data_IF_873616499649
#
_entry.id   IF_873616499649
#
_cell.length_a   1.000
_cell.length_b   1.000
_cell.length_c   1.000
_cell.angle_alpha   90.00
_cell.angle_beta   90.00
_cell.angle_gamma   90.00
#
_symmetry.space_group_name_H-M   'P 1'
#
loop_
_entity.id
_entity.type
_entity.pdbx_description
1 polymer ?
#
# COMPACT_ATOMS: atom_id res chain seq x y z
N UNK A 1 -58.79 -47.77 9.95
CA UNK A 1 -58.63 -47.13 10.95
C UNK A 1 -57.28 -47.83 11.72
N UNK A 2 -57.46 -48.90 12.09
CA UNK A 2 -56.09 -49.22 13.22
C UNK A 2 -54.31 -49.35 12.29
N UNK A 3 -54.41 -49.33 11.26
CA UNK A 3 -53.05 -49.18 10.44
C UNK A 3 -52.15 -47.84 10.66
N UNK A 4 -53.04 -46.80 11.02
CA UNK A 4 -52.43 -45.33 11.50
C UNK A 4 -52.38 -45.44 12.87
N UNK A 5 -52.42 -46.06 13.92
CA UNK A 5 -52.17 -46.23 15.46
C UNK A 5 -51.25 -47.40 15.67
N UNK A 6 -50.84 -48.02 14.97
CA UNK A 6 -49.28 -48.76 14.78
C UNK A 6 -47.92 -48.08 15.15
N UNK A 7 -47.73 -48.63 15.99
CA UNK A 7 -46.52 -47.23 16.84
C UNK A 7 -45.35 -47.94 15.85
N UNK A 8 -43.70 -47.22 15.74
CA UNK A 8 -43.24 -47.97 15.43
C UNK A 8 -41.73 -46.70 16.11
N UNK A 9 -40.69 -47.07 16.74
CA UNK A 9 -40.35 -46.19 17.97
C UNK A 9 -40.75 -45.21 18.32
N UNK A 10 -41.78 -45.25 18.83
CA UNK A 10 -42.36 -44.32 19.48
C UNK A 10 -43.15 -43.28 19.06
N UNK A 11 -43.35 -43.71 17.83
CA UNK A 11 -44.05 -42.79 17.12
C UNK A 11 -45.28 -43.68 16.25
N UNK A 12 -46.58 -43.17 15.69
CA UNK A 12 -47.66 -43.64 15.17
C UNK A 12 -47.59 -43.84 13.54
N UNK A 13 -47.72 -44.70 12.69
CA UNK A 13 -47.73 -44.14 11.37
C UNK A 13 -48.14 -42.85 10.81
N UNK A 14 -48.92 -42.66 12.18
CA UNK A 14 -49.96 -41.16 11.33
C UNK A 14 -48.74 -39.88 11.90
N UNK A 15 -48.11 -39.39 12.41
CA UNK A 15 -46.59 -39.10 12.79
C UNK A 15 -45.64 -39.11 12.20
N UNK A 16 -45.47 -40.19 11.36
CA UNK A 16 -44.39 -40.28 10.32
C UNK A 16 -45.14 -39.92 8.80
N UNK A 17 -45.99 -40.56 8.15
CA UNK A 17 -46.76 -39.95 7.33
C UNK A 17 -46.91 -38.29 7.72
N UNK A 18 -47.37 -37.59 8.57
CA UNK A 18 -47.33 -35.77 8.82
C UNK A 18 -45.91 -35.50 9.15
N UNK A 19 -44.80 -36.10 9.13
CA UNK A 19 -43.53 -35.68 9.34
C UNK A 19 -42.57 -35.32 7.47
N UNK A 20 -43.18 -36.80 6.94
CA UNK A 20 -43.03 -37.00 5.19
C UNK A 20 -43.74 -35.41 4.36
N UNK A 21 -44.96 -35.95 4.80
CA UNK A 21 -45.84 -34.79 4.98
C UNK A 21 -44.91 -33.24 4.49
N UNK A 22 -45.02 -32.78 6.02
CA UNK A 22 -44.02 -31.62 6.26
C UNK A 22 -42.87 -31.26 5.25
N UNK A 23 -41.94 -32.62 5.01
CA UNK A 23 -40.86 -32.53 4.36
C UNK A 23 -41.20 -32.30 2.57
N UNK A 24 -42.08 -33.20 2.41
CA UNK A 24 -42.65 -33.04 0.46
C UNK A 24 -43.45 -31.11 0.39
N UNK A 25 -43.90 -30.66 1.29
CA UNK A 25 -44.77 -29.26 1.39
C UNK A 25 -43.93 -28.26 1.49
N UNK A 26 -42.70 -28.34 2.63
CA UNK A 26 -41.64 -27.35 2.54
C UNK A 26 -41.04 -27.58 1.53
N UNK A 27 -40.52 -28.31 0.75
CA UNK A 27 -39.72 -28.20 -0.31
C UNK A 27 -40.70 -28.26 -2.00
N UNK A 28 -41.88 -27.87 -1.51
CA UNK A 28 -42.47 -27.90 -2.94
C UNK A 28 -42.80 -26.67 -2.90
N UNK A 29 -43.06 -26.06 -1.62
CA UNK A 29 -43.29 -24.40 -0.96
C UNK A 29 -41.74 -23.86 -1.41
N UNK A 30 -40.20 -24.30 -0.78
CA UNK A 30 -38.83 -23.81 -1.13
C UNK A 30 -39.44 -23.28 -2.50
N UNK A 31 -39.58 -24.80 -3.62
CA UNK A 31 -39.41 -24.50 -4.65
C UNK A 31 -40.22 -23.59 -5.33
N UNK A 32 -41.22 -23.41 -4.97
CA UNK A 32 -42.00 -22.36 -5.21
C UNK A 32 -41.46 -20.70 -4.98
N UNK A 33 -41.13 -20.62 -3.83
CA UNK A 33 -40.15 -19.69 -3.17
C UNK A 33 -39.48 -19.23 -4.14
N UNK A 34 -38.66 -20.34 -4.17
CA UNK A 34 -37.05 -19.86 -4.82
C UNK A 34 -37.30 -19.47 -5.85
N UNK A 35 -38.59 -20.25 -7.20
CA UNK A 35 -39.09 -19.30 -8.44
C UNK A 35 -39.47 -18.27 -8.43
N UNK A 36 -40.05 -17.79 -7.70
CA UNK A 36 -40.69 -16.43 -7.14
C UNK A 36 -39.86 -15.68 -6.84
N UNK A 37 -39.24 -15.99 -6.04
CA UNK A 37 -37.29 -14.77 -5.90
C UNK A 37 -36.72 -14.71 -7.15
N UNK A 38 -36.43 -15.63 -7.81
CA UNK A 38 -35.62 -15.80 -8.96
C UNK A 38 -36.43 -15.21 -10.05
N UNK A 39 -37.43 -15.62 -10.30
CA UNK A 39 -38.68 -14.32 -11.20
C UNK A 39 -39.02 -12.92 -10.93
N UNK A 40 -39.43 -12.72 -9.88
CA UNK A 40 -39.58 -11.33 -9.42
C UNK A 40 -39.21 -10.39 -8.79
N UNK A 41 -38.25 -10.89 -8.07
CA UNK A 41 -37.48 -10.13 -7.09
C UNK A 41 -36.28 -9.94 -8.06
N UNK A 42 -35.48 -10.25 -8.92
CA UNK A 42 -34.45 -10.25 -10.20
C UNK A 42 -35.32 -9.26 -10.72
N UNK A 43 -36.31 -9.37 -11.34
CA UNK A 43 -37.02 -8.69 -12.37
C UNK A 43 -37.50 -7.45 -11.61
N UNK A 44 -37.48 -7.04 -10.21
CA UNK A 44 -38.01 -5.62 -9.57
C UNK A 44 -36.35 -5.56 -9.24
N UNK A 45 -35.37 -6.00 -8.70
CA UNK A 45 -34.11 -5.68 -8.28
C UNK A 45 -33.28 -4.88 -9.84
N UNK A 46 -33.48 -5.06 -11.25
CA UNK A 46 -33.27 -4.83 -12.50
C UNK A 46 -33.97 -3.61 -13.01
N UNK A 47 -34.97 -3.46 -11.90
CA UNK A 47 -35.41 -1.93 -12.37
C UNK A 47 -35.34 -0.87 -10.99
N UNK A 48 -34.56 -1.63 -10.08
CA UNK A 48 -34.26 -0.19 -9.19
C UNK A 48 -32.82 0.56 -9.94
N UNK A 49 -32.19 1.60 -9.25
CA UNK A 49 -31.75 2.63 -9.51
C UNK A 49 -30.45 2.31 -8.60
N UNK A 50 -30.64 0.85 -7.96
CA UNK A 50 -29.95 0.70 -6.50
C UNK A 50 -28.99 -0.68 -6.58
N UNK A 51 -27.70 -0.65 -7.47
CA UNK A 51 -27.21 -2.16 -7.16
C UNK A 51 -27.10 -2.85 -5.98
N UNK A 52 -27.55 -2.46 -4.99
CA UNK A 52 -27.63 -3.11 -3.82
C UNK A 52 -28.60 -4.14 -3.95
N UNK A 53 -29.65 -3.83 -4.43
CA UNK A 53 -30.77 -4.88 -4.31
C UNK A 53 -30.42 -6.17 -4.84
N UNK A 54 -29.43 -6.24 -5.99
CA UNK A 54 -28.82 -6.70 -6.90
C UNK A 54 -27.99 -7.70 -6.39
N UNK A 55 -27.07 -7.58 -5.19
CA UNK A 55 -25.98 -7.77 -4.35
C UNK A 55 -27.06 -9.18 -3.30
N UNK A 56 -27.99 -8.54 -2.49
CA UNK A 56 -29.09 -8.98 -1.77
C UNK A 56 -29.59 -10.04 -2.15
N UNK A 57 -30.04 -10.02 -3.76
CA UNK A 57 -30.62 -10.88 -4.01
C UNK A 57 -29.68 -12.14 -4.65
N UNK A 58 -28.70 -11.96 -5.14
CA UNK A 58 -27.61 -12.73 -5.64
C UNK A 58 -27.15 -13.57 -4.51
N UNK A 59 -26.87 -12.98 -3.24
CA UNK A 59 -26.71 -13.21 -1.83
C UNK A 59 -27.44 -14.50 -1.48
N UNK A 60 -28.62 -14.47 -1.20
CA UNK A 60 -29.74 -15.18 -1.07
C UNK A 60 -30.44 -16.17 -1.68
N UNK A 61 -30.05 -16.01 -3.33
CA UNK A 61 -30.69 -17.18 -4.28
C UNK A 61 -30.03 -18.29 -3.90
N UNK A 62 -29.05 -18.64 -4.21
CA UNK A 62 -28.52 -20.08 -3.81
C UNK A 62 -28.77 -20.79 -2.67
N UNK A 63 -28.68 -20.00 -1.17
CA UNK A 63 -28.88 -20.88 -0.19
C UNK A 63 -29.76 -20.58 0.26
N UNK A 64 -31.22 -20.10 -0.69
CA UNK A 64 -32.62 -20.14 -0.12
C UNK A 64 -33.28 -21.37 -0.21
N UNK A 65 -32.80 -22.44 -0.96
CA UNK A 65 -33.28 -23.51 -1.22
C UNK A 65 -32.81 -24.33 -0.11
N UNK A 66 -31.67 -24.17 0.08
CA UNK A 66 -30.77 -24.85 1.46
C UNK A 66 -31.39 -24.74 3.05
N UNK A 67 -31.79 -23.21 3.43
CA UNK A 67 -32.39 -22.86 4.02
C UNK A 67 -33.98 -23.20 4.43
N UNK A 68 -34.56 -23.18 3.42
CA UNK A 68 -36.28 -23.79 3.43
C UNK A 68 -36.28 -25.19 3.59
N UNK A 69 -35.22 -26.36 2.86
CA UNK A 69 -35.10 -26.98 3.50
C UNK A 69 -34.98 -27.61 4.73
N UNK A 70 -33.68 -26.30 5.31
CA UNK A 70 -33.23 -27.28 7.03
C UNK A 70 -34.57 -26.67 7.76
N UNK A 71 -35.62 -26.14 7.49
CA UNK A 71 -36.85 -25.54 8.36
C UNK A 71 -37.84 -26.59 8.28
N UNK A 72 -37.90 -27.12 6.63
CA UNK A 72 -38.85 -27.84 6.73
C UNK A 72 -38.54 -29.12 7.73
N UNK A 73 -36.83 -29.43 7.82
CA UNK A 73 -36.64 -30.94 7.89
C UNK A 73 -36.72 -30.31 9.49
N UNK A 74 -36.77 -29.14 9.70
CA UNK A 74 -36.52 -29.30 11.93
C UNK A 74 -37.90 -29.41 11.98
N UNK A 75 -39.03 -29.13 11.48
CA UNK A 75 -40.47 -29.03 11.70
C UNK A 75 -40.80 -30.46 11.37
N UNK A 76 -40.34 -30.99 10.48
CA UNK A 76 -40.94 -32.79 10.67
C UNK A 76 -39.74 -33.34 11.75
N UNK A 77 -39.03 -33.26 11.68
CA UNK A 77 -38.13 -34.00 13.34
C UNK A 77 -38.91 -33.52 14.61
N UNK A 78 -39.34 -32.02 14.36
CA UNK A 78 -40.16 -31.77 16.16
C UNK A 78 -40.97 -32.11 16.29
N UNK A 79 -42.01 -32.96 14.88
CA UNK A 79 -43.16 -33.46 15.08
C UNK A 79 -43.25 -34.96 15.03
N UNK A 80 -41.77 -35.78 15.57
CA UNK A 80 -41.95 -36.85 15.89
C UNK A 80 -41.39 -36.96 17.18
N UNK A 81 -41.81 -38.10 18.02
CA UNK A 81 -41.17 -38.33 19.38
C UNK A 81 -39.79 -39.12 19.55
N UNK A 82 -39.06 -38.32 19.29
CA UNK A 82 -37.61 -38.74 19.24
C UNK A 82 -36.70 -39.24 20.85
N UNK A 83 -36.07 -39.80 20.79
CA UNK A 83 -35.15 -40.33 22.03
C UNK A 83 -34.17 -38.86 22.39
N UNK A 84 -34.04 -38.58 23.87
CA UNK A 84 -33.40 -37.07 24.17
C UNK A 84 -32.21 -37.44 23.92
N UNK A 85 -31.14 -38.40 23.58
CA UNK A 85 -30.48 -38.47 22.61
C UNK A 85 -30.39 -37.69 21.27
N UNK A 86 -30.90 -39.04 20.41
CA UNK A 86 -31.13 -38.47 19.17
C UNK A 86 -31.42 -36.71 19.08
N UNK A 87 -32.43 -36.70 19.55
CA UNK A 87 -33.08 -34.86 19.55
C UNK A 87 -31.95 -33.77 20.00
N UNK A 88 -31.04 -34.28 20.76
CA UNK A 88 -29.89 -33.37 21.09
C UNK A 88 -29.03 -33.43 20.11
N UNK A 89 -28.39 -34.48 19.50
CA UNK A 89 -27.56 -34.61 18.39
C UNK A 89 -28.01 -33.79 17.11
N UNK A 90 -29.63 -33.84 16.77
CA UNK A 90 -30.28 -33.21 15.86
C UNK A 90 -30.21 -31.92 15.92
N UNK A 91 -30.97 -30.99 17.23
CA UNK A 91 -30.25 -29.59 17.32
C UNK A 91 -29.16 -29.15 17.24
N UNK A 92 -28.03 -29.61 17.76
CA UNK A 92 -26.58 -29.94 17.48
C UNK A 92 -26.37 -29.52 15.92
N UNK A 93 -26.45 -30.22 15.56
CA UNK A 93 -26.74 -30.90 13.74
C UNK A 93 -27.51 -29.45 12.93
N UNK A 94 -28.32 -29.14 13.55
CA UNK A 94 -29.10 -27.95 12.68
C UNK A 94 -28.91 -26.81 13.32
N UNK A 95 -28.16 -26.54 14.59
CA UNK A 95 -27.83 -25.16 14.73
C UNK A 95 -26.89 -25.01 14.28
N UNK A 96 -25.48 -26.06 13.91
CA UNK A 96 -24.44 -25.71 13.03
C UNK A 96 -24.68 -25.56 11.70
N UNK A 97 -25.57 -26.56 11.18
CA UNK A 97 -25.83 -25.91 9.52
C UNK A 97 -26.37 -24.92 9.05
N UNK A 98 -27.11 -24.26 10.09
CA UNK A 98 -28.16 -22.85 10.09
C UNK A 98 -26.84 -22.25 10.43
N UNK A 99 -25.61 -22.18 11.19
CA UNK A 99 -24.96 -21.36 11.42
C UNK A 99 -23.81 -21.20 9.67
N UNK A 100 -23.90 -22.48 9.15
CA UNK A 100 -23.27 -22.14 8.38
C UNK A 100 -23.78 -21.97 6.79
N UNK A 101 -25.13 -22.13 6.92
CA UNK A 101 -26.01 -21.34 5.77
C UNK A 101 -26.02 -20.09 5.80
N UNK A 102 -25.96 -19.43 7.10
CA UNK A 102 -25.42 -17.81 7.18
C UNK A 102 -24.45 -17.38 6.83
N UNK A 103 -23.11 -18.46 6.67
CA UNK A 103 -21.94 -17.86 6.18
C UNK A 103 -21.89 -18.17 4.96
N UNK A 104 -22.50 -18.93 4.42
CA UNK A 104 -22.43 -19.27 2.78
C UNK A 104 -23.12 -17.44 2.64
N UNK A 105 -24.12 -17.60 3.15
CA UNK A 105 -25.17 -15.51 2.82
C UNK A 105 -24.01 -14.89 2.62
N UNK A 106 -23.20 -14.94 3.64
CA UNK A 106 -22.57 -13.93 3.91
C UNK A 106 -21.24 -13.81 3.03
N UNK A 107 -20.37 -15.25 3.04
CA UNK A 107 -19.64 -15.49 1.52
C UNK A 107 -20.12 -14.85 0.33
N UNK A 108 -21.55 -15.14 0.11
CA UNK A 108 -22.38 -14.80 -1.35
C UNK A 108 -21.83 -13.34 -1.48
N UNK A 109 -22.80 -12.74 -0.10
CA UNK A 109 -23.11 -11.00 -0.07
C UNK A 109 -21.66 -10.41 -0.29
N UNK A 110 -20.23 -10.95 0.55
CA UNK A 110 -18.62 -10.22 0.32
C UNK A 110 -19.07 -10.57 -1.38
N UNK A 111 -18.68 -11.61 -1.88
CA UNK A 111 -18.44 -11.97 -3.39
C UNK A 111 -19.30 -11.32 -4.08
N UNK A 112 -20.27 -11.13 -4.03
CA UNK A 112 -21.66 -10.32 -5.26
C UNK A 112 -21.17 -8.30 -5.02
N UNK A 113 -20.70 -8.25 -3.68
CA UNK A 113 -20.20 -7.10 -3.29
C UNK A 113 -18.89 -6.55 -3.75
N UNK A 114 -17.83 -7.48 -4.02
CA UNK A 114 -16.59 -6.82 -4.46
C UNK A 114 -17.23 -7.36 -6.06
N UNK A 115 -17.56 -8.24 -6.61
CA UNK A 115 -18.17 -8.23 -7.90
C UNK A 115 -18.91 -6.65 -8.72
N UNK A 116 -19.62 -6.22 -7.86
CA UNK A 116 -20.31 -4.98 -7.99
C UNK A 116 -20.42 -3.65 -8.21
N UNK A 117 -19.28 -3.64 -6.95
CA UNK A 117 -18.98 -2.52 -6.35
C UNK A 117 -17.31 -2.15 -6.53
N UNK A 118 -16.89 -3.35 -6.60
CA UNK A 118 -15.27 -3.31 -6.29
C UNK A 118 -14.09 -3.19 -7.59
N UNK A 119 -14.64 -4.42 -7.63
CA UNK A 119 -13.93 -5.00 -9.77
C UNK A 119 -13.86 -4.04 -10.22
N UNK A 120 -14.83 -3.42 -11.12
CA UNK A 120 -15.36 -2.66 -11.79
C UNK A 120 -15.04 -0.71 -11.73
N UNK A 121 -14.46 -0.73 -10.33
CA UNK A 121 -13.60 0.50 -10.30
C UNK A 121 -12.32 0.24 -10.03
N UNK A 122 -11.66 -0.87 -9.62
CA UNK A 122 -9.92 -1.73 -9.90
C UNK A 122 -9.57 -1.69 -11.08
N UNK A 123 -10.83 -2.11 -12.10
CA UNK A 123 -10.49 -2.45 -13.74
C UNK A 123 -10.55 -1.07 -14.59
N UNK A 124 -10.74 0.38 -13.71
CA UNK A 124 -11.25 0.88 -14.06
C UNK A 124 -9.96 1.80 -13.78
N UNK A 125 -9.26 1.71 -12.47
CA UNK A 125 -7.79 2.61 -12.36
C UNK A 125 -7.21 1.49 -13.65
N UNK A 126 -5.93 2.73 -13.42
CA UNK A 126 -4.66 2.22 -14.63
C UNK A 126 -3.81 1.81 -13.46
N UNK A 127 -4.22 1.46 -12.50
CA UNK A 127 -2.66 0.57 -10.96
C UNK A 127 -2.87 -0.37 -11.00
N UNK A 128 -2.10 -1.30 -11.78
CA UNK A 128 -1.37 -2.69 -11.73
C UNK A 128 -1.50 -3.27 -10.15
N UNK A 129 -1.36 -2.41 -8.88
CA UNK A 129 -1.54 -2.60 -7.63
C UNK A 129 -3.00 -3.59 -7.14
N UNK A 130 -3.99 -2.75 -7.89
CA UNK A 130 -5.40 -3.46 -7.75
C UNK A 130 -5.69 -4.51 -8.16
N UNK A 131 -5.31 -4.41 -9.48
CA UNK A 131 -5.87 -6.35 -9.98
C UNK A 131 -5.13 -7.25 -9.59
N UNK A 132 -4.01 -7.06 -8.85
CA UNK A 132 -3.27 -8.27 -7.99
C UNK A 132 -3.42 -8.53 -6.26
N UNK A 133 -4.07 -7.43 -5.69
CA UNK A 133 -4.11 -7.47 -4.37
C UNK A 133 -5.90 -8.18 -4.45
N UNK A 134 -6.39 -7.37 -5.02
CA UNK A 134 -8.22 -8.16 -4.81
C UNK A 134 -8.23 -9.51 -4.91
N UNK A 135 -7.76 -10.16 -5.71
CA UNK A 135 -8.03 -11.72 -5.76
C UNK A 135 -7.75 -12.57 -4.46
N UNK A 136 -6.69 -11.57 -3.62
CA UNK A 136 -5.72 -12.25 -2.24
C UNK A 136 -6.44 -11.54 -1.56
N UNK A 137 -6.95 -10.73 -1.43
CA UNK A 137 -8.25 -10.09 -0.40
C UNK A 137 -9.29 -10.93 0.00
N UNK A 138 -9.89 -11.29 -1.83
CA UNK A 138 -11.24 -11.87 -1.73
C UNK A 138 -11.29 -13.09 -1.08
N UNK A 139 -9.99 -13.94 -1.81
CA UNK A 139 -9.68 -15.09 -1.39
C UNK A 139 -9.61 -15.71 0.52
N UNK A 140 -8.87 -14.34 1.38
CA UNK A 140 -8.45 -14.28 2.40
C UNK A 140 -9.72 -13.70 3.22
N UNK A 141 -10.36 -12.73 3.35
CA UNK A 141 -11.58 -12.70 3.26
C UNK A 141 -12.38 -13.99 3.48
N UNK A 142 -12.86 -14.11 2.33
CA UNK A 142 -13.67 -15.43 2.39
C UNK A 142 -13.33 -16.92 3.23
N UNK A 143 -11.85 -17.14 3.16
CA UNK A 143 -11.23 -17.98 4.20
C UNK A 143 -11.94 -17.69 5.82
N UNK A 144 -11.82 -16.82 5.96
CA UNK A 144 -12.31 -16.30 7.29
C UNK A 144 -13.20 -16.57 7.72
N UNK A 145 -14.21 -15.85 7.17
CA UNK A 145 -15.70 -15.94 7.08
C UNK A 145 -15.98 -17.58 7.68
N UNK A 146 -15.43 -18.59 6.67
CA UNK A 146 -15.53 -19.98 6.76
C UNK A 146 -14.94 -20.45 8.23
N UNK A 147 -13.72 -20.14 8.50
CA UNK A 147 -12.86 -20.27 9.56
C UNK A 147 -13.98 -20.12 11.11
N UNK A 148 -14.57 -18.47 10.83
CA UNK A 148 -15.29 -18.23 12.11
C UNK A 148 -16.59 -19.16 11.95
N UNK A 149 -17.23 -19.06 10.66
CA UNK A 149 -18.36 -19.95 10.82
C UNK A 149 -18.46 -21.67 11.25
N UNK A 150 -17.29 -22.54 10.76
CA UNK A 150 -16.77 -23.40 11.59
C UNK A 150 -17.02 -23.73 13.25
N UNK A 151 -16.28 -22.46 13.49
CA UNK A 151 -16.16 -22.50 15.27
C UNK A 151 -17.22 -21.86 15.40
N UNK A 152 -18.27 -20.78 15.46
CA UNK A 152 -19.53 -20.38 15.85
C UNK A 152 -20.02 -21.89 15.51
N UNK A 153 -20.23 -22.70 14.74
CA UNK A 153 -20.84 -23.58 14.20
C UNK A 153 -21.13 -24.45 15.55
N UNK A 154 -19.88 -24.78 15.53
CA UNK A 154 -19.43 -25.97 16.66
C UNK A 154 -19.96 -25.69 17.89
N UNK A 155 -19.09 -24.15 18.03
CA UNK A 155 -19.69 -23.61 19.90
C UNK A 155 -21.06 -23.94 19.93
N UNK A 156 -22.11 -23.25 18.84
CA UNK A 156 -23.55 -23.46 19.23
C UNK A 156 -24.14 -24.77 19.24
N UNK A 157 -23.62 -25.45 18.56
CA UNK A 157 -23.73 -27.14 18.97
C UNK A 157 -23.25 -27.62 19.64
N UNK A 158 -23.04 -26.86 21.18
CA UNK A 158 -22.00 -27.61 21.86
C UNK A 158 -20.91 -27.77 22.52
N UNK A 159 -20.03 -27.96 21.38
CA UNK A 159 -18.65 -28.44 21.78
C UNK A 159 -17.58 -27.39 22.09
N UNK A 160 -16.75 -27.71 23.04
CA UNK A 160 -16.04 -26.76 23.77
C UNK A 160 -14.74 -26.35 22.47
N UNK A 161 -14.93 -25.11 21.91
CA UNK A 161 -13.96 -24.56 20.98
C UNK A 161 -12.89 -23.64 21.47
N UNK A 162 -12.41 -23.80 22.69
CA UNK A 162 -11.46 -22.97 23.63
C UNK A 162 -10.07 -23.64 22.72
N UNK A 163 -9.68 -25.13 22.64
CA UNK A 163 -9.01 -25.85 22.20
C UNK A 163 -8.88 -24.97 20.38
N UNK A 164 -9.09 -24.67 19.91
CA UNK A 164 -9.41 -24.21 18.48
C UNK A 164 -9.17 -22.92 18.69
N UNK A 165 -10.05 -21.81 19.27
CA UNK A 165 -9.56 -20.77 19.63
C UNK A 165 -7.95 -20.39 20.00
N UNK A 166 -7.59 -21.07 20.85
CA UNK A 166 -6.30 -21.03 21.50
C UNK A 166 -5.26 -21.43 20.12
N UNK A 167 -5.86 -22.65 19.64
CA UNK A 167 -4.74 -22.86 18.06
C UNK A 167 -4.65 -21.82 17.09
N UNK A 168 -5.68 -21.34 17.20
CA UNK A 168 -5.90 -20.63 15.84
C UNK A 168 -5.16 -18.94 16.22
N UNK A 169 -5.03 -18.71 17.62
CA UNK A 169 -4.79 -17.33 18.26
C UNK A 169 -3.38 -17.41 17.77
N UNK A 170 -2.59 -18.56 18.27
CA UNK A 170 -1.23 -18.98 18.16
C UNK A 170 -0.74 -18.99 16.72
N UNK A 171 -1.12 -19.99 15.89
CA UNK A 171 -1.08 -19.93 14.60
C UNK A 171 -1.52 -18.79 13.95
N UNK A 172 -2.22 -18.02 14.08
CA UNK A 172 -2.76 -16.51 13.50
C UNK A 172 -1.26 -15.79 13.86
N UNK A 173 -0.83 -15.72 14.82
CA UNK A 173 0.41 -14.46 15.26
C UNK A 173 1.95 -15.31 14.80
N UNK A 174 1.78 -16.69 14.78
CA UNK A 174 2.84 -17.16 14.04
C UNK A 174 2.65 -16.58 12.10
N UNK A 175 1.77 -16.55 12.12
CA UNK A 175 0.95 -16.47 10.54
C UNK A 175 1.44 -14.85 9.99
N UNK A 176 1.07 -13.83 11.34
CA UNK A 176 0.86 -12.60 11.37
C UNK A 176 2.78 -12.34 11.47
N UNK A 177 3.39 -12.93 12.19
CA UNK A 177 4.65 -13.08 12.15
C UNK A 177 5.56 -12.86 10.60
N UNK A 178 5.05 -14.28 10.68
CA UNK A 178 5.86 -14.36 8.93
C UNK A 178 5.33 -13.46 7.64
N UNK A 179 4.04 -12.95 7.79
CA UNK A 179 3.66 -11.88 6.71
C UNK A 179 4.33 -10.86 7.16
N UNK A 180 4.54 -10.09 8.32
CA UNK A 180 4.71 -8.63 8.50
C UNK A 180 5.61 -8.27 7.51
N UNK A 181 6.68 -8.67 6.83
CA UNK A 181 7.73 -7.74 6.19
C UNK A 181 6.59 -7.69 4.53
N UNK A 182 5.88 -8.56 4.35
CA UNK A 182 5.09 -8.56 3.19
C UNK A 182 4.38 -7.24 3.76
N UNK A 183 3.53 -7.25 4.50
CA UNK A 183 2.76 -6.08 4.60
C UNK A 183 3.09 -4.64 4.94
N UNK A 184 4.63 -4.42 5.87
CA UNK A 184 5.09 -3.55 6.00
C UNK A 184 5.49 -3.05 4.63
N UNK A 185 5.95 -3.47 4.00
CA UNK A 185 6.29 -3.29 2.37
C UNK A 185 5.01 -2.68 1.72
N UNK A 186 3.77 -3.50 2.05
CA UNK A 186 2.67 -3.02 1.00
C UNK A 186 2.01 -1.47 1.86
N UNK A 187 2.71 -1.45 3.23
CA UNK A 187 2.39 0.11 3.50
C UNK A 187 3.18 1.37 3.69
N UNK A 188 4.47 0.56 2.83
CA UNK A 188 5.14 1.37 2.24
C UNK A 188 5.29 1.73 1.26
N UNK A 189 4.55 1.56 0.22
CA UNK A 189 4.30 1.60 -1.03
C UNK A 189 3.10 2.59 -0.82
N UNK A 190 1.74 2.19 -0.32
CA UNK A 190 0.72 2.84 -0.08
C UNK A 190 0.86 4.36 0.90
N UNK A 191 2.07 4.66 1.27
CA UNK A 191 2.65 5.48 1.91
C UNK A 191 3.28 6.84 0.88
N UNK A 192 4.19 5.89 -0.04
CA UNK A 192 5.03 6.60 -0.59
C UNK A 192 3.71 7.33 -1.96
N UNK A 193 2.77 6.45 -2.50
CA UNK A 193 1.79 6.85 -3.27
C UNK A 193 0.90 7.87 -3.05
N UNK A 194 0.36 8.06 -1.31
CA UNK A 194 -0.17 9.15 -0.82
C UNK A 194 0.60 10.21 -0.40
N UNK A 195 1.66 10.64 0.50
CA UNK A 195 2.58 11.36 0.04
C UNK A 195 2.96 11.91 -0.41
N UNK A 196 3.60 10.90 -1.62
CA UNK A 196 4.52 11.48 -2.76
C UNK A 196 5.77 12.27 -2.52
N UNK A 197 6.65 11.84 -1.89
CA UNK A 197 7.76 12.47 -1.64
C UNK A 197 8.64 12.82 -2.32
N UNK A 198 8.74 11.59 -3.20
CA UNK A 198 9.13 11.61 -4.78
C UNK A 198 8.26 11.08 -5.85
N UNK A 199 8.42 10.83 -7.08
CA UNK A 199 8.06 10.67 -8.10
C UNK A 199 8.75 9.99 -9.21
N UNK A 200 7.98 9.32 -9.83
CA UNK A 200 8.49 8.57 -11.14
C UNK A 200 9.82 9.67 -11.83
N UNK A 201 10.83 9.28 -12.15
CA UNK A 201 11.76 10.59 -12.52
C UNK A 201 12.26 10.92 -12.20
N UNK A 202 12.38 11.29 -10.28
CA UNK A 202 12.62 11.92 -9.93
C UNK A 202 14.14 11.12 -8.94
N UNK A 203 15.15 11.91 -8.98
CA UNK A 203 16.78 11.62 -8.52
C UNK A 203 16.18 11.98 -6.95
N UNK A 204 17.09 10.71 -6.49
CA UNK A 204 16.69 10.83 -4.55
C UNK A 204 17.70 10.20 -4.28
N UNK A 205 17.93 10.54 -3.13
CA UNK A 205 19.57 9.80 -2.03
C UNK A 205 18.25 8.91 -1.27
N UNK A 206 18.61 7.45 -1.08
CA UNK A 206 18.45 6.96 -0.56
C UNK A 206 18.66 5.66 0.46
N UNK A 207 19.62 5.58 1.77
CA UNK A 207 20.44 4.83 2.34
C UNK A 207 22.17 4.68 1.41
N UNK A 208 22.31 6.03 1.08
CA UNK A 208 23.70 5.81 0.08
C UNK A 208 23.36 5.28 -0.94
N UNK A 209 22.14 5.34 -2.36
CA UNK A 209 21.86 5.18 -2.99
C UNK A 209 21.74 5.92 -3.84
N UNK A 210 21.87 6.41 -4.85
CA UNK A 210 21.99 7.78 -5.32
C UNK A 210 21.29 7.19 -7.12
N UNK A 211 20.19 7.66 -7.00
CA UNK A 211 19.47 7.41 -8.65
C UNK A 211 18.23 7.69 -9.11
N UNK A 212 17.68 7.74 -9.79
CA UNK A 212 16.69 8.18 -10.38
C UNK A 212 15.41 7.28 -10.32
N UNK A 213 14.10 7.16 -9.84
CA UNK A 213 13.31 6.45 -9.74
C UNK A 213 12.48 6.06 -11.37
N UNK A 214 12.55 4.88 -11.67
CA UNK A 214 12.03 4.15 -12.39
C UNK A 214 10.76 3.60 -12.58
N UNK A 215 10.27 2.91 -11.46
CA UNK A 215 9.49 2.33 -11.51
C UNK A 215 8.97 2.11 -9.41
N UNK A 216 7.42 2.23 -9.14
CA UNK A 216 6.84 2.51 -7.63
C UNK A 216 5.71 1.45 -8.37
N UNK A 217 6.38 -0.14 -7.72
CA UNK A 217 6.02 -1.20 -7.23
C UNK A 217 4.83 -1.13 -6.19
N UNK A 218 4.17 -2.49 -6.25
CA UNK A 218 3.28 -2.59 -4.96
C UNK A 218 4.23 -2.90 -3.95
N UNK A 219 5.31 -3.55 -4.02
CA UNK A 219 6.31 -3.82 -3.16
C UNK A 219 7.40 -3.62 -2.68
N UNK A 220 8.29 -2.93 -3.76
CA UNK A 220 9.11 -2.24 -3.77
C UNK A 220 9.30 -1.52 -5.04
N UNK A 221 10.59 -0.29 -4.72
CA UNK A 221 10.85 0.86 -5.79
C UNK A 221 11.90 0.13 -6.40
N UNK A 222 12.09 0.52 -7.79
CA UNK A 222 13.03 0.89 -8.60
C UNK A 222 13.91 1.79 -9.13
N UNK A 223 15.58 2.06 -8.55
CA UNK A 223 16.01 3.05 -8.84
C UNK A 223 16.65 2.59 -9.72
N UNK A 224 17.50 3.60 -11.52
CA UNK A 224 18.00 3.16 -11.76
C UNK A 224 19.72 4.53 -11.28
N UNK A 225 20.61 3.92 -10.90
CA UNK A 225 21.71 4.47 -10.48
C UNK A 225 22.84 5.56 -11.24
N UNK A 226 23.77 6.29 -10.90
CA UNK A 226 24.37 7.05 -12.51
C UNK A 226 25.53 6.12 -13.33
N UNK A 227 25.57 4.98 -12.75
CA UNK A 227 26.31 3.95 -13.70
C UNK A 227 25.16 3.16 -14.15
N UNK A 228 23.93 3.40 -14.66
CA UNK A 228 23.07 2.83 -15.09
C UNK A 228 22.44 1.28 -14.94
N UNK A 229 23.21 1.24 -13.14
CA UNK A 229 22.30 -0.06 -12.72
C UNK A 229 20.70 -0.21 -12.13
N UNK A 230 20.03 -0.84 -12.36
CA UNK A 230 18.85 -1.21 -11.79
C UNK A 230 19.00 -1.55 -10.17
N UNK A 231 18.87 -0.61 -8.57
CA UNK A 231 19.01 -1.07 -7.73
C UNK A 231 16.71 -1.24 -7.19
N UNK A 232 16.56 -2.10 -6.84
CA UNK A 232 14.87 -2.87 -6.23
C UNK A 232 15.53 -2.22 -4.32
N UNK A 233 14.93 -1.74 -3.93
CA UNK A 233 14.75 -1.10 -2.93
C UNK A 233 13.12 -1.68 -2.01
N UNK A 234 13.00 -2.28 -0.98
CA UNK A 234 11.77 -2.58 -0.53
C UNK A 234 10.88 -1.66 -0.11
N UNK A 235 9.66 -1.09 -0.13
CA UNK A 235 9.31 0.26 -0.03
C UNK A 235 8.80 0.17 1.91
N UNK A 236 8.74 -0.63 2.65
CA UNK A 236 9.15 -0.62 4.12
C UNK A 236 10.44 0.62 4.09
N UNK A 237 11.35 0.67 3.34
CA UNK A 237 12.69 1.22 3.89
C UNK A 237 12.47 2.83 3.52
N UNK A 238 11.38 2.78 2.45
CA UNK A 238 11.23 4.38 2.23
C UNK A 238 10.70 5.13 3.34
N UNK A 239 9.77 4.43 3.74
CA UNK A 239 8.92 4.96 4.98
C UNK A 239 9.70 5.20 6.41
N UNK A 240 10.28 4.29 6.62
CA UNK A 240 12.21 4.18 7.37
C UNK A 240 13.24 5.41 7.55
N UNK A 241 13.67 5.76 6.19
CA UNK A 241 14.37 6.05 6.34
C UNK A 241 14.38 7.93 4.97
N UNK A 242 15.49 8.31 6.22
CA UNK A 242 15.23 9.82 5.48
C UNK A 242 15.83 9.63 4.09
N UNK A 243 14.89 10.47 3.06
CA UNK A 243 15.11 10.62 1.48
C UNK A 243 15.28 11.93 1.40
N UNK A 244 16.67 11.98 0.47
CA UNK A 244 16.38 13.13 -0.62
C UNK A 244 16.29 13.49 -1.69
N UNK A 245 15.11 14.11 -1.83
CA UNK A 245 14.66 14.52 -3.08
C UNK A 245 15.48 15.71 -4.00
N UNK A 246 16.60 15.11 -5.15
CA UNK A 246 17.33 15.77 -5.83
C UNK A 246 16.60 16.93 -6.47
N UNK A 247 15.82 15.75 -7.08
CA UNK A 247 14.72 16.54 -8.31
C UNK A 247 13.53 17.94 -7.65
N UNK A 248 13.42 17.46 -6.77
CA UNK A 248 12.87 18.44 -5.96
C UNK A 248 13.16 20.24 -5.94
N UNK A 249 14.80 20.16 -5.91
CA UNK A 249 15.47 21.39 -5.36
C UNK A 249 15.04 22.22 -6.69
N UNK A 250 14.75 24.35 -6.10
CA UNK A 250 14.25 24.75 -6.49
C UNK A 250 15.49 25.83 -7.57
N UNK A 251 16.91 25.26 -7.15
CA UNK A 251 18.15 25.92 -7.57
C UNK A 251 19.06 25.04 -6.86
N UNK A 252 20.31 24.63 -7.86
CA UNK A 252 21.30 23.79 -7.21
C UNK A 252 22.43 25.11 -6.82
N UNK A 253 22.58 25.06 -5.27
CA UNK A 253 23.94 25.79 -4.96
C UNK A 253 25.29 25.05 -5.07
N UNK A 254 25.96 26.55 -5.77
CA UNK A 254 27.08 25.74 -6.07
C UNK A 254 28.51 26.90 -4.62
N UNK A 255 29.28 26.19 -4.33
CA UNK A 255 30.37 27.28 -3.73
C UNK A 255 31.67 27.13 -3.96
N UNK A 256 32.55 27.96 -4.24
CA UNK A 256 33.69 28.63 -4.67
C UNK A 256 34.62 28.84 -3.55
N UNK A 257 35.60 28.37 -2.97
CA UNK A 257 36.40 28.87 -1.93
C UNK A 257 37.70 28.74 -2.90
N UNK A 258 37.89 30.62 -2.93
CA UNK A 258 38.86 31.17 -4.12
C UNK A 258 39.90 31.70 -3.26
N UNK A 259 41.21 30.84 -3.33
CA UNK A 259 42.45 31.85 -2.77
C UNK A 259 42.84 32.44 -3.05
N UNK A 260 43.22 33.55 -2.91
CA UNK A 260 44.00 34.57 -3.51
C UNK A 260 45.61 35.03 -2.45
N UNK A 261 46.31 35.50 -3.34
CA UNK A 261 47.92 35.79 -2.67
C UNK A 261 47.80 36.82 -1.50
N UNK A 262 48.55 36.72 -0.54
CA UNK A 262 49.10 37.38 0.58
C UNK A 262 49.62 38.85 0.38
N UNK A 263 49.88 38.80 -0.92
CA UNK A 263 50.72 40.23 -1.24
C UNK A 263 49.93 41.02 -1.68
N UNK A 264 48.56 40.95 -2.53
CA UNK A 264 47.31 41.57 -2.65
C UNK A 264 46.90 42.45 -1.65
N UNK A 265 46.81 43.92 -2.29
CA UNK A 265 46.54 45.37 -1.32
C UNK A 265 45.04 44.49 -0.97
N UNK A 266 44.38 45.76 0.24
CA UNK A 266 42.75 45.86 -0.03
C UNK A 266 41.90 45.96 -0.79
N UNK A 267 42.07 46.84 -1.92
CA UNK A 267 41.84 47.81 -2.73
C UNK A 267 41.60 46.61 -4.19
N UNK A 268 42.67 45.59 -4.31
CA UNK A 268 42.21 44.52 -5.18
C UNK A 268 41.81 43.11 -4.62
N UNK A 269 41.54 42.82 -3.06
CA UNK A 269 40.73 41.88 -2.77
C UNK A 269 39.07 42.28 -3.09
N UNK A 270 38.78 44.22 -2.81
CA UNK A 270 37.95 44.61 -2.94
C UNK A 270 37.34 44.41 -4.33
N UNK A 271 38.04 44.44 -5.44
CA UNK A 271 37.99 44.42 -6.36
C UNK A 271 38.09 42.88 -6.85
N UNK A 272 38.69 42.05 -6.42
CA UNK A 272 38.20 40.62 -6.83
C UNK A 272 36.70 40.67 -6.57
N UNK A 273 36.11 40.77 -5.14
CA UNK A 273 34.59 40.90 -4.87
C UNK A 273 33.65 40.95 -6.01
N UNK A 274 34.36 42.89 -6.74
CA UNK A 274 33.28 43.27 -7.59
C UNK A 274 32.86 42.62 -8.98
N UNK A 275 34.38 41.93 -9.42
CA UNK A 275 34.58 41.37 -10.34
C UNK A 275 33.96 39.52 -10.30
N UNK A 276 33.49 39.23 -9.11
CA UNK A 276 32.52 38.13 -8.96
C UNK A 276 31.13 38.52 -9.03
N UNK A 277 30.76 39.78 -8.28
CA UNK A 277 29.54 40.40 -8.77
C UNK A 277 28.50 40.45 -10.27
N UNK A 278 30.07 41.06 -10.86
CA UNK A 278 29.68 41.35 -12.52
C UNK A 278 29.38 39.76 -12.95
N UNK A 279 30.64 38.79 -12.69
CA UNK A 279 30.54 37.40 -13.20
C UNK A 279 29.38 37.15 -12.98
N UNK A 280 29.16 36.98 -11.73
CA UNK A 280 27.17 36.82 -11.32
C UNK A 280 25.97 37.29 -12.24
N UNK A 281 26.49 39.17 -12.46
CA UNK A 281 25.45 39.33 -13.22
C UNK A 281 25.27 38.90 -14.17
N UNK A 282 26.54 38.60 -15.05
CA UNK A 282 26.40 38.37 -16.74
C UNK A 282 25.78 37.20 -17.21
N UNK A 283 25.72 35.96 -15.66
CA UNK A 283 25.31 34.76 -15.83
C UNK A 283 23.70 34.88 -15.41
N UNK A 284 23.19 35.89 -15.52
CA UNK A 284 22.06 36.45 -14.96
C UNK A 284 20.71 35.33 -15.56
N UNK A 285 21.20 34.94 -17.02
CA UNK A 285 20.35 33.78 -17.59
C UNK A 285 20.16 32.68 -16.75
N UNK A 286 21.50 31.76 -16.68
CA UNK A 286 21.58 30.50 -16.02
C UNK A 286 22.02 30.57 -14.41
N UNK A 287 21.90 31.64 -13.38
CA UNK A 287 21.76 31.81 -12.37
C UNK A 287 20.82 32.58 -11.52
N UNK A 288 20.39 32.20 -10.04
CA UNK A 288 19.62 33.18 -9.40
C UNK A 288 20.24 34.72 -9.19
N UNK A 289 19.61 35.38 -9.26
CA UNK A 289 19.92 37.08 -8.43
C UNK A 289 20.88 36.57 -7.24
N UNK A 290 20.56 35.92 -6.54
CA UNK A 290 20.90 35.78 -4.92
C UNK A 290 22.12 35.12 -5.21
N UNK A 291 23.23 35.41 -4.69
CA UNK A 291 24.46 35.17 -4.52
C UNK A 291 25.27 35.02 -2.89
N UNK A 292 26.26 34.57 -2.58
CA UNK A 292 26.71 34.80 -1.56
C UNK A 292 28.14 35.45 -1.39
N UNK A 293 28.65 36.00 -1.38
CA UNK A 293 30.17 36.40 -1.05
C UNK A 293 30.58 37.20 0.25
N UNK A 294 31.69 36.49 0.42
CA UNK A 294 32.17 37.05 2.01
C UNK A 294 34.32 36.70 1.66
N UNK A 295 35.07 37.55 1.73
CA UNK A 295 36.50 37.54 2.77
C UNK A 295 35.86 36.91 3.38
N UNK A 296 36.00 35.36 3.89
CA UNK A 296 35.63 34.59 5.05
C UNK A 296 36.99 34.23 5.81
N UNK A 297 38.17 33.89 5.61
CA UNK A 297 39.28 33.24 6.04
C UNK A 297 40.47 34.18 5.48
N UNK A 298 41.67 34.25 6.36
CA UNK A 298 42.70 33.84 6.21
C UNK A 298 43.34 32.79 6.69
N UNK A 299 43.90 32.14 4.80
CA UNK A 299 44.42 30.60 5.19
C UNK A 299 45.47 30.30 5.41
N UNK A 300 46.17 29.47 5.41
CA UNK A 300 48.18 29.34 5.74
C UNK A 300 48.87 29.68 4.48
N UNK A 301 47.89 29.73 3.27
CA UNK A 301 48.98 30.26 2.14
C UNK A 301 48.10 31.35 1.23
N UNK A 302 46.67 31.31 1.78
CA UNK A 302 45.56 32.36 0.86
C UNK A 302 45.04 33.14 1.22
N UNK A 303 44.29 34.00 0.90
CA UNK A 303 42.98 34.78 1.23
C UNK A 303 41.94 34.74 0.61
N UNK A 304 41.07 34.01 1.60
CA UNK A 304 40.09 33.30 0.85
C UNK A 304 38.76 34.39 1.07
N UNK A 305 38.21 33.91 -0.26
CA UNK A 305 36.90 34.23 -0.78
C UNK A 305 35.88 33.25 -0.74
N UNK A 306 34.79 32.74 -0.19
CA UNK A 306 34.12 32.39 -0.30
C UNK A 306 32.67 32.74 -1.83
N UNK A 307 32.44 32.42 -2.74
CA UNK A 307 31.76 32.50 -4.01
C UNK A 307 30.59 31.44 -3.56
N UNK A 308 29.53 31.64 -3.42
CA UNK A 308 28.47 30.97 -3.81
C UNK A 308 27.20 31.24 -4.76
N UNK A 309 26.90 30.74 -5.73
CA UNK A 309 25.69 31.00 -6.53
C UNK A 309 25.07 30.28 -6.40
N UNK A 310 23.59 30.24 -7.12
CA UNK A 310 22.59 29.27 -7.08
C UNK A 310 22.14 29.01 -8.72
N UNK A 311 22.34 27.70 -9.35
CA UNK A 311 21.81 27.60 -10.64
C UNK A 311 20.44 27.36 -10.74
N UNK A 312 19.81 28.00 -11.71
CA UNK A 312 18.44 28.26 -11.87
C UNK A 312 17.79 26.92 -12.26
N UNK A 313 16.98 25.86 -11.94
CA UNK A 313 15.97 24.76 -12.07
C UNK A 313 15.93 24.76 -13.83
N UNK A 314 16.47 23.54 -14.38
CA UNK A 314 16.25 23.79 -15.78
C UNK A 314 17.91 23.96 -16.60
N UNK A 315 19.12 24.90 -15.95
CA UNK A 315 20.03 25.08 -16.59
C UNK A 315 21.11 24.28 -16.24
N UNK A 316 22.03 24.06 -17.36
CA UNK A 316 22.64 23.11 -17.34
C UNK A 316 24.19 23.44 -16.18
N UNK A 317 23.86 22.51 -15.24
CA UNK A 317 24.74 22.57 -14.40
C UNK A 317 26.12 22.66 -14.44
N UNK A 318 26.84 21.73 -15.30
CA UNK A 318 28.16 21.43 -15.85
C UNK A 318 28.81 22.74 -16.54
N UNK A 319 27.83 22.92 -17.47
CA UNK A 319 27.61 23.99 -18.43
C UNK A 319 28.13 25.86 -16.98
N UNK A 320 27.07 25.65 -16.76
CA UNK A 320 27.40 27.35 -15.96
C UNK A 320 28.70 26.67 -14.89
N UNK A 321 29.06 25.85 -14.25
CA UNK A 321 29.62 25.65 -13.36
C UNK A 321 31.39 26.25 -14.67
N UNK A 322 31.29 25.42 -15.92
CA UNK A 322 32.67 25.84 -16.50
C UNK A 322 32.33 27.29 -16.94
N UNK A 323 31.48 27.82 -17.54
CA UNK A 323 31.21 29.38 -17.57
C UNK A 323 31.43 30.38 -16.58
N UNK A 324 31.03 30.10 -15.82
CA UNK A 324 31.17 30.51 -14.20
C UNK A 324 32.90 30.62 -13.86
N UNK A 325 33.12 29.26 -14.09
CA UNK A 325 34.89 28.95 -13.61
C UNK A 325 35.58 29.98 -14.58
N UNK A 326 35.22 30.23 -16.02
CA UNK A 326 36.29 30.39 -17.19
C UNK A 326 36.30 32.10 -17.12
N UNK A 327 35.35 32.66 -16.68
CA UNK A 327 34.95 34.06 -16.63
C UNK A 327 36.00 34.41 -15.73
N UNK A 328 36.12 33.54 -14.70
CA UNK A 328 36.48 34.41 -12.92
C UNK A 328 38.00 34.02 -13.07
N UNK A 329 38.78 32.98 -13.89
CA UNK A 329 39.72 33.12 -14.52
C UNK A 329 40.21 33.90 -15.27
N UNK A 330 39.35 34.33 -16.32
CA UNK A 330 40.00 35.28 -17.55
C UNK A 330 39.85 36.65 -16.78
N UNK A 331 38.91 36.94 -16.20
CA UNK A 331 38.94 38.51 -15.39
C UNK A 331 39.85 38.51 -14.36
N UNK A 332 40.19 37.58 -13.32
CA UNK A 332 41.23 37.72 -12.55
C UNK A 332 42.73 38.10 -13.27
N UNK A 333 42.90 36.79 -14.25
CA UNK A 333 44.23 37.24 -15.08
C UNK A 333 43.97 38.77 -15.51
N UNK A 334 43.25 39.39 -16.01
CA UNK A 334 43.10 40.51 -16.92
C UNK A 334 43.07 41.57 -15.75
N UNK A 335 42.74 41.36 -14.37
CA UNK A 335 42.73 42.10 -13.61
C UNK A 335 44.11 42.67 -12.53
N UNK A 336 45.11 41.27 -13.20
CA UNK A 336 46.45 41.24 -12.02
C UNK A 336 45.93 40.60 -10.66
N UNK A 337 45.24 40.05 -10.31
CA UNK A 337 44.43 39.14 -9.23
C UNK A 337 44.68 37.74 -9.26
N UNK A 338 46.00 37.24 -8.67
CA UNK A 338 46.83 36.33 -8.18
C UNK A 338 45.92 34.93 -7.68
N UNK A 339 45.88 33.78 -8.26
CA UNK A 339 44.96 32.51 -7.38
C UNK A 339 46.59 31.78 -6.55
N UNK A 340 46.46 31.70 -5.17
CA UNK A 340 47.24 31.19 -4.41
C UNK A 340 47.59 30.00 -4.64
N UNK A 341 48.76 29.50 -4.81
CA UNK A 341 49.50 28.13 -4.50
C UNK A 341 50.13 27.94 -3.37
N UNK A 342 49.91 26.67 -2.72
CA UNK A 342 51.31 26.28 -1.60
C UNK A 342 52.16 27.42 -1.69
N UNK A 343 52.81 28.00 -0.95
CA UNK A 343 54.13 28.79 -0.61
C UNK A 343 54.55 29.23 0.72
N UNK A 344 56.09 28.64 0.58
CA UNK A 344 56.14 28.76 2.03
C UNK A 344 57.67 29.43 2.03
N UNK A 345 58.28 30.32 3.01
CA UNK A 345 59.35 31.32 3.02
C UNK A 345 60.35 30.62 3.71
N UNK A 346 61.44 29.98 2.79
CA UNK A 346 62.31 29.04 3.52
C UNK A 346 63.55 30.11 3.64
N UNK A 347 64.15 29.86 5.18
CA UNK A 347 65.06 31.03 5.51
C UNK A 347 66.07 29.82 5.44
N UNK A 348 67.13 30.46 4.59
CA UNK A 348 68.38 29.40 4.41
C UNK A 348 69.76 30.20 5.71
N UNK A 349 70.04 29.75 7.10
CA UNK A 349 70.99 29.92 7.44
C UNK A 349 72.44 29.93 6.99
N UNK A 350 73.47 30.54 6.88
CA UNK A 350 74.84 30.01 6.28
C UNK A 350 74.87 29.64 7.97
N UNK A 351 75.92 28.41 7.63
CA UNK A 351 76.69 27.68 8.81
C UNK A 351 77.95 28.02 8.47
N UNK A 352 78.51 28.62 9.45
CA UNK A 352 79.98 29.04 9.44
C UNK A 352 80.69 27.70 9.82
#
# INVERSE_FOLDING_TARGET
MEIFEQTYYGNTVLQWITALAIIVFTLAIGRIVFWVFKNILRAVAEKTATKFDDIVVDAVERPLLFILSLIGIWWALVSLTLPDLLRGWISNGYDFLVTIAFAWVLARFFDSMVKEYIAPKVAASDTDLDDQLLPILRKGIKATIWIVAIIVGLDNAGYDVAALLAGLGIGGLAFAMAAKDTVSNLFGGFTVFTDKPFTINDRIVVDGTDGTVKEIGVRSTRLQTLEGRTVVIPNAKFADSVIENISSEPSRKITLNLGLTYDMSPEQMEQAMDLLREIATDHSEQIEKKILLSFNAFGDFSLNIMFAYYIKKGAHILDTQTSINLAIYKRFADAGLEFAFPSQTVYHKPVD
#
